data_IF_746156090234
#
_entry.id   IF_746156090234
#
_cell.length_a   1.000
_cell.length_b   1.000
_cell.length_c   1.000
_cell.angle_alpha   90.00
_cell.angle_beta   90.00
_cell.angle_gamma   90.00
#
_symmetry.space_group_name_H-M   'P 1'
#
loop_
_entity.id
_entity.type
_entity.pdbx_description
1 polymer ?
#
# COMPACT_ATOMS: atom_id res chain seq x y z
N UNK A 1 2.54 3.75 4.68
CA UNK A 1 1.59 4.25 5.36
C UNK A 1 0.52 3.89 5.96
N UNK A 2 0.40 4.59 7.02
CA UNK A 2 -0.98 3.38 7.83
C UNK A 2 -1.90 4.53 8.87
N UNK A 3 -2.73 4.71 8.47
CA UNK A 3 -3.40 5.73 8.82
C UNK A 3 -3.39 5.92 10.27
N UNK A 4 -3.20 7.30 10.48
CA UNK A 4 -3.14 7.71 11.73
C UNK A 4 -4.29 7.49 13.11
N UNK A 5 -5.44 7.68 11.90
CA UNK A 5 -6.90 7.56 12.34
C UNK A 5 -7.29 6.56 13.31
N UNK A 6 -6.62 5.23 12.80
CA UNK A 6 -6.94 3.97 13.83
C UNK A 6 -7.01 4.23 15.23
N UNK A 7 -6.23 5.08 16.22
CA UNK A 7 -6.62 5.14 16.94
C UNK A 7 -6.70 3.92 18.48
N UNK A 8 -5.90 2.55 18.08
CA UNK A 8 -5.45 1.55 18.83
C UNK A 8 -4.28 1.60 19.40
N UNK A 9 -3.18 2.60 18.50
CA UNK A 9 -1.79 2.54 19.07
C UNK A 9 -1.31 4.22 19.04
N UNK A 10 -0.89 4.10 20.14
CA UNK A 10 0.11 5.64 20.55
C UNK A 10 0.91 5.79 19.14
N UNK A 11 1.14 6.26 18.14
CA UNK A 11 1.70 6.73 16.94
C UNK A 11 2.95 8.01 17.37
N UNK A 12 2.66 8.82 18.23
CA UNK A 12 3.39 9.90 18.60
C UNK A 12 4.69 10.15 18.63
N UNK A 13 5.35 9.28 18.41
CA UNK A 13 6.94 8.97 18.21
C UNK A 13 7.36 8.68 16.56
N UNK A 14 6.35 8.64 16.12
CA UNK A 14 6.56 8.32 14.41
C UNK A 14 6.38 9.33 13.57
N UNK A 15 7.08 9.40 12.40
CA UNK A 15 7.38 10.82 11.65
C UNK A 15 5.80 10.21 10.46
N UNK A 16 4.73 11.59 10.43
CA UNK A 16 3.78 11.26 9.26
C UNK A 16 4.13 12.31 8.30
N UNK A 17 3.25 11.67 7.06
CA UNK A 17 2.78 12.51 5.86
C UNK A 17 1.35 12.77 5.29
N UNK A 18 1.30 13.38 4.74
CA UNK A 18 -0.09 13.65 4.41
C UNK A 18 -0.40 12.77 3.02
N UNK A 19 -1.54 12.53 2.59
CA UNK A 19 -2.29 11.66 1.55
C UNK A 19 -4.10 12.77 1.53
N UNK A 20 -4.25 12.55 -0.08
CA UNK A 20 -5.70 13.35 0.14
C UNK A 20 -6.90 13.04 1.21
N UNK A 21 -7.28 14.09 2.30
CA UNK A 21 -8.22 13.38 3.09
C UNK A 21 -7.43 12.56 4.79
N UNK A 22 -6.01 12.05 4.41
CA UNK A 22 -5.55 11.61 5.70
C UNK A 22 -4.07 12.05 5.66
N UNK A 23 -3.74 11.98 7.64
CA UNK A 23 -2.70 11.49 7.96
C UNK A 23 -2.17 10.06 8.17
N UNK A 24 -0.97 9.81 7.55
CA UNK A 24 -0.48 8.37 7.65
C UNK A 24 0.94 8.32 8.14
N UNK A 25 1.21 7.07 9.26
CA UNK A 25 2.32 7.11 10.12
C UNK A 25 3.22 6.49 9.01
N UNK A 26 4.42 6.83 8.81
CA UNK A 26 5.18 6.48 8.51
C UNK A 26 6.49 5.37 9.30
N UNK A 27 6.28 4.01 9.13
CA UNK A 27 7.30 3.18 9.38
C UNK A 27 8.19 2.62 8.52
N UNK A 28 9.55 1.96 8.85
CA UNK A 28 10.52 1.54 8.35
C UNK A 28 11.30 0.26 8.79
N UNK A 29 10.94 -0.68 7.91
CA UNK A 29 11.71 -2.08 8.47
C UNK A 29 12.36 -2.88 7.34
N UNK A 30 12.62 -4.00 7.69
CA UNK A 30 13.37 -5.21 6.90
C UNK A 30 11.65 -5.67 5.85
N UNK A 31 11.94 -6.36 4.58
CA UNK A 31 10.87 -6.75 4.04
C UNK A 31 10.81 -8.12 4.85
N UNK A 32 11.42 -9.00 5.44
CA UNK A 32 11.69 -9.90 6.10
C UNK A 32 10.94 -9.24 7.55
N UNK A 33 11.32 -8.55 8.37
CA UNK A 33 10.29 -8.17 9.48
C UNK A 33 9.14 -8.11 9.05
N UNK A 34 8.33 -7.86 7.88
CA UNK A 34 6.81 -7.81 7.12
C UNK A 34 5.79 -8.79 7.13
N UNK A 35 5.29 -9.25 8.42
CA UNK A 35 4.04 -9.89 8.74
C UNK A 35 2.90 -10.29 7.61
N UNK A 36 2.93 -11.59 7.06
CA UNK A 36 1.91 -11.65 5.86
C UNK A 36 0.47 -11.51 6.80
N UNK A 37 -0.72 -10.39 5.78
CA UNK A 37 -2.07 -10.21 6.24
C UNK A 37 -2.71 -11.66 6.42
N UNK A 38 -2.37 -12.70 6.02
CA UNK A 38 -3.46 -13.49 6.18
C UNK A 38 -2.87 -14.65 7.23
N UNK A 39 -1.64 -14.16 8.38
CA UNK A 39 -1.71 -14.57 9.13
C UNK A 39 -2.32 -13.55 10.74
N UNK A 40 -2.80 -12.63 10.40
CA UNK A 40 -3.07 -11.29 11.54
C UNK A 40 -5.04 -11.46 11.33
N UNK A 41 -4.94 -10.57 12.50
CA UNK A 41 -6.82 -10.79 13.00
C UNK A 41 -6.88 -10.44 11.86
N UNK A 42 -8.35 -10.49 11.73
CA UNK A 42 -9.39 -9.82 10.35
C UNK A 42 -9.35 -8.45 10.42
N UNK A 43 -9.39 -7.90 11.92
CA UNK A 43 -9.64 -6.43 11.84
C UNK A 43 -8.29 -5.96 12.28
N UNK A 44 -6.82 -6.80 11.92
CA UNK A 44 -5.59 -5.71 12.10
C UNK A 44 -5.58 -4.66 11.76
N UNK A 45 -4.93 -3.57 12.07
CA UNK A 45 -5.02 -2.40 11.22
C UNK A 45 -3.69 -2.44 10.56
N UNK A 46 -3.81 -2.41 8.77
CA UNK A 46 -2.71 -2.87 7.85
C UNK A 46 -2.15 -1.57 7.32
N UNK A 47 -0.75 -1.17 7.34
CA UNK A 47 -0.74 -0.32 5.92
C UNK A 47 -1.17 -0.34 4.93
N UNK A 48 -1.55 0.82 4.35
CA UNK A 48 -2.17 1.01 3.19
C UNK A 48 -1.01 1.41 1.91
N UNK A 49 -0.32 2.37 2.54
CA UNK A 49 0.69 2.34 1.16
C UNK A 49 2.27 1.14 1.60
N UNK A 50 2.76 1.13 0.86
CA UNK A 50 4.15 0.14 0.48
C UNK A 50 5.06 0.38 -0.20
N UNK A 51 6.46 1.05 -0.03
CA UNK A 51 7.41 1.21 -1.13
C UNK A 51 9.13 0.94 -0.35
N UNK A 52 9.89 0.41 -1.48
CA UNK A 52 11.17 0.44 -0.79
C UNK A 52 11.89 1.66 -0.55
N UNK A 53 13.28 1.52 0.04
CA UNK A 53 13.76 2.81 0.21
C UNK A 53 14.02 3.61 -1.04
N UNK A 54 14.69 2.94 -2.01
CA UNK A 54 14.59 3.58 -3.36
C UNK A 54 13.82 4.32 -4.29
N UNK A 55 12.52 3.77 -3.77
CA UNK A 55 11.34 4.33 -4.09
C UNK A 55 11.06 3.63 -5.64
N UNK A 56 11.75 2.64 -5.89
CA UNK A 56 11.11 1.98 -7.28
C UNK A 56 9.74 1.22 -7.53
N UNK A 57 9.50 1.39 -6.57
CA UNK A 57 7.83 1.15 -6.38
C UNK A 57 6.92 1.49 -5.25
N UNK A 58 5.53 1.76 -5.96
CA UNK A 58 4.86 1.49 -4.78
C UNK A 58 3.68 0.85 -4.62
N UNK A 59 3.25 0.22 -3.81
CA UNK A 59 1.64 -0.40 -3.56
C UNK A 59 1.01 0.84 -2.48
N UNK A 60 -0.33 1.03 -3.35
CA UNK A 60 -1.21 1.51 -2.35
C UNK A 60 -2.63 0.64 -2.37
N UNK A 61 -3.01 0.27 -1.23
CA UNK A 61 -4.25 -0.54 -0.91
C UNK A 61 -5.07 0.74 0.06
N UNK A 62 -6.59 1.06 -0.07
CA UNK A 62 -7.30 1.49 0.94
C UNK A 62 -8.54 1.13 0.94
N UNK A 63 -9.64 1.73 1.96
CA UNK A 63 -10.75 0.72 2.10
C UNK A 63 -11.66 1.68 1.03
N UNK A 64 -11.32 3.05 0.78
CA UNK A 64 -11.62 3.78 -0.67
C UNK A 64 -11.45 2.94 -1.76
N UNK A 65 -10.59 2.67 -1.80
CA UNK A 65 -10.11 1.61 -3.34
C UNK A 65 -10.50 0.51 -3.62
N UNK A 66 -11.02 0.54 -5.15
CA UNK A 66 -11.80 -0.97 -5.52
C UNK A 66 -10.45 -1.82 -5.70
N UNK A 67 -9.25 -1.45 -5.59
CA UNK A 67 -8.84 -2.47 -5.76
C UNK A 67 -7.19 -2.00 -5.61
N UNK A 68 -6.02 -2.49 -5.48
CA UNK A 68 -4.55 -2.63 -5.35
C UNK A 68 -3.99 -1.87 -6.13
N UNK A 69 -3.56 -1.06 -6.32
CA UNK A 69 -2.49 -0.35 -7.01
C UNK A 69 -1.28 -0.51 -6.93
N UNK A 70 -0.30 -0.78 -7.87
CA UNK A 70 0.94 -0.56 -8.35
C UNK A 70 1.33 0.24 -8.99
N UNK A 71 2.58 0.97 -8.95
CA UNK A 71 3.37 1.98 -9.44
C UNK A 71 4.36 1.68 -9.45
N UNK A 72 5.43 1.44 -10.84
CA UNK A 72 6.77 1.50 -11.29
C UNK A 72 7.29 1.53 -12.38
N UNK A 73 8.13 0.73 -11.99
CA UNK A 73 9.09 1.22 -14.08
C UNK A 73 7.89 -0.12 -14.61
N UNK A 74 8.10 0.22 -16.52
CA UNK A 74 7.58 -0.27 -17.01
C UNK A 74 7.48 -2.17 -17.06
N UNK A 75 8.77 -2.32 -16.82
CA UNK A 75 9.60 -4.06 -16.66
C UNK A 75 8.28 -4.00 -15.74
N UNK A 76 8.32 -3.69 -14.05
CA UNK A 76 8.08 -4.60 -13.37
C UNK A 76 6.48 -4.37 -13.64
N UNK A 77 5.78 -3.33 -13.98
CA UNK A 77 3.92 -3.19 -14.39
C UNK A 77 3.87 -4.36 -15.43
N UNK A 78 4.78 -4.51 -16.33
CA UNK A 78 4.60 -6.15 -17.55
C UNK A 78 4.63 -7.10 -17.01
N UNK A 79 5.59 -7.26 -15.76
CA UNK A 79 5.85 -8.43 -14.99
C UNK A 79 4.97 -8.70 -14.40
N UNK A 80 3.65 -8.08 -13.77
CA UNK A 80 2.45 -8.33 -12.74
C UNK A 80 1.74 -8.54 -13.92
N UNK A 81 1.50 -7.89 -15.19
CA UNK A 81 0.54 -8.40 -16.31
C UNK A 81 0.24 -9.79 -16.42
N UNK A 82 1.67 -9.64 -16.35
CA UNK A 82 2.07 -11.54 -17.17
C UNK A 82 2.01 -12.58 -16.11
N UNK A 83 1.45 -12.12 -15.00
CA UNK A 83 1.63 -13.27 -13.96
C UNK A 83 0.33 -13.53 -13.73
N UNK A 84 -0.02 -15.30 -14.01
CA UNK A 84 -0.99 -15.87 -14.24
C UNK A 84 -2.44 -15.98 -13.01
N UNK A 85 -1.85 -15.63 -11.72
CA UNK A 85 -2.15 -15.96 -10.26
C UNK A 85 -2.80 -14.61 -10.12
N UNK A 86 -2.67 -13.40 -11.04
CA UNK A 86 -3.20 -11.86 -10.42
C UNK A 86 -3.76 -11.79 -11.27
N UNK A 87 -4.84 -11.22 -11.68
CA UNK A 87 -6.28 -10.43 -12.22
C UNK A 87 -5.18 -8.56 -11.88
N UNK A 88 -5.13 -8.35 -13.15
CA UNK A 88 -4.30 -7.18 -13.12
C UNK A 88 -4.56 -6.23 -14.72
N UNK A 89 -4.53 -4.77 -14.71
CA UNK A 89 -5.46 -4.17 -15.70
C UNK A 89 -4.19 -2.66 -15.11
N UNK A 90 -3.93 -2.62 -17.07
CA UNK A 90 -3.25 -0.87 -16.98
C UNK A 90 -3.85 -0.24 -16.33
N UNK A 91 -3.64 1.01 -15.55
CA UNK A 91 -4.62 2.05 -15.21
C UNK A 91 -3.88 3.09 -15.51
N UNK A 92 -4.58 4.28 -15.90
CA UNK A 92 -3.90 5.94 -15.73
C UNK A 92 -5.12 6.37 -14.23
N UNK A 93 -4.37 7.72 -14.35
CA UNK A 93 -5.17 8.60 -13.31
C UNK A 93 -6.55 8.67 -13.76
N UNK A 94 -6.89 8.83 -14.90
CA UNK A 94 -8.13 8.88 -15.43
C UNK A 94 -8.92 7.96 -15.65
N UNK A 95 -8.41 7.01 -15.18
CA UNK A 95 -8.89 5.84 -15.34
C UNK A 95 -10.20 5.44 -14.56
N UNK A 96 -11.71 5.35 -15.21
CA UNK A 96 -12.69 5.08 -14.42
C UNK A 96 -13.04 3.44 -13.81
N UNK A 97 -13.13 2.81 -12.84
CA UNK A 97 -13.61 1.55 -12.43
C UNK A 97 -15.24 1.67 -13.38
N UNK A 98 -15.57 0.66 -14.02
CA UNK A 98 -16.88 0.23 -14.71
C UNK A 98 -17.57 -0.47 -13.87
#
# INVERSE_FOLDING_TARGET
>A
GLWHGYGRWDWGRFPTFGTPGRDEVLLAGRLADAVSPATLDEFADLPDLWWPQDRAWCLGGDVDLVSTYVGGSPELIAGLLAAPDLETHRVTPDSHVG
#
